data_IF_153244620295
#
_entry.id   IF_153244620295
#
_cell.length_a   1.000
_cell.length_b   1.000
_cell.length_c   1.000
_cell.angle_alpha   90.00
_cell.angle_beta   90.00
_cell.angle_gamma   90.00
#
_symmetry.space_group_name_H-M   'P 1'
#
loop_
_entity.id
_entity.type
_entity.pdbx_description
1 polymer ?
#
# COMPACT_ATOMS: atom_id res chain seq x y z
N UNK A 1 39.58 -30.61 -2.89
CA UNK A 1 39.05 -29.16 -2.83
C UNK A 1 37.66 -29.58 -2.72
N UNK A 2 36.92 -29.37 -1.12
CA UNK A 2 35.63 -30.45 -1.42
C UNK A 2 34.31 -29.86 -2.76
N UNK A 3 33.85 -30.88 -3.46
CA UNK A 3 33.20 -30.11 -4.22
C UNK A 3 31.52 -30.04 -3.76
N UNK A 4 31.55 -28.31 -3.50
CA UNK A 4 30.29 -27.77 -3.33
C UNK A 4 29.37 -27.44 -4.65
N UNK A 5 28.24 -28.00 -4.36
CA UNK A 5 27.19 -27.98 -5.46
C UNK A 5 27.11 -26.16 -5.46
N UNK A 6 27.46 -25.23 -4.45
CA UNK A 6 26.87 -24.00 -4.48
C UNK A 6 28.72 -22.93 -4.74
N UNK A 7 28.80 -22.94 -5.62
CA UNK A 7 29.99 -22.26 -6.26
C UNK A 7 30.16 -21.07 -6.19
N UNK A 8 28.83 -20.40 -6.26
CA UNK A 8 28.85 -17.95 -6.34
C UNK A 8 28.59 -18.22 -4.48
N UNK A 9 29.89 -17.21 -4.19
CA UNK A 9 29.09 -15.92 -3.00
C UNK A 9 28.79 -15.18 -3.80
N UNK A 10 27.61 -14.72 -2.63
CA UNK A 10 26.96 -13.44 -1.97
C UNK A 10 27.74 -12.58 -1.19
N UNK A 11 27.80 -11.61 -1.39
CA UNK A 11 28.61 -10.81 -0.33
C UNK A 11 27.41 -9.44 0.14
N UNK A 12 26.93 -9.29 1.40
CA UNK A 12 25.97 -7.84 1.84
C UNK A 12 26.36 -7.85 2.73
N UNK A 13 26.37 -6.13 2.38
CA UNK A 13 26.85 -4.81 3.58
C UNK A 13 25.77 -4.58 4.26
N UNK A 14 25.76 -4.67 5.36
CA UNK A 14 24.38 -4.16 6.13
C UNK A 14 24.84 -2.86 7.61
N UNK A 15 24.31 -2.02 7.91
CA UNK A 15 23.91 -1.61 8.92
C UNK A 15 23.56 -2.08 10.05
N UNK A 16 23.77 -1.71 11.25
CA UNK A 16 24.04 -2.44 12.93
C UNK A 16 22.18 -2.82 12.77
N UNK A 17 21.79 -1.98 12.17
CA UNK A 17 20.01 -1.79 12.58
C UNK A 17 19.45 -2.90 11.81
N UNK A 18 19.95 -3.10 10.54
CA UNK A 18 19.69 -4.19 9.02
C UNK A 18 20.07 -4.92 9.32
N UNK A 19 21.10 -5.25 10.30
CA UNK A 19 21.93 -6.90 10.34
C UNK A 19 20.74 -7.38 11.90
N UNK A 20 20.31 -6.49 12.78
CA UNK A 20 19.18 -6.63 13.65
C UNK A 20 17.94 -7.31 13.18
N UNK A 21 17.63 -6.97 12.39
CA UNK A 21 15.96 -7.02 11.32
C UNK A 21 16.77 -8.06 10.70
N UNK A 22 17.36 -8.57 10.31
CA UNK A 22 17.88 -9.93 9.55
C UNK A 22 18.07 -11.07 10.66
N UNK A 23 18.53 -11.03 11.63
CA UNK A 23 18.96 -11.66 13.01
C UNK A 23 17.23 -11.99 13.52
N UNK A 24 16.57 -11.41 13.69
CA UNK A 24 15.14 -11.15 14.07
C UNK A 24 14.28 -12.18 13.35
N UNK A 25 14.40 -11.74 11.98
CA UNK A 25 13.47 -12.86 10.85
C UNK A 25 13.99 -14.08 10.51
N UNK A 26 15.63 -14.32 10.37
CA UNK A 26 15.70 -15.42 10.38
C UNK A 26 15.42 -16.47 11.58
N UNK A 27 15.99 -15.69 13.38
CA UNK A 27 15.65 -16.39 14.23
C UNK A 27 14.01 -17.11 14.25
N UNK A 28 13.00 -16.27 13.71
CA UNK A 28 11.60 -16.19 13.97
C UNK A 28 10.96 -17.11 12.55
N UNK A 29 11.95 -17.18 11.60
CA UNK A 29 11.44 -18.49 10.86
C UNK A 29 12.23 -19.81 10.88
N UNK A 30 12.80 -19.80 12.08
CA UNK A 30 12.91 -21.21 12.84
C UNK A 30 14.40 -22.19 11.49
N UNK A 31 15.11 -21.39 10.67
CA UNK A 31 15.84 -22.07 9.73
C UNK A 31 17.46 -22.05 10.29
N UNK A 32 17.78 -23.10 9.73
CA UNK A 32 19.02 -23.50 10.34
C UNK A 32 20.31 -22.50 10.00
N UNK A 33 20.69 -21.56 9.23
CA UNK A 33 21.18 -20.87 9.26
C UNK A 33 20.76 -19.46 8.23
N UNK A 34 21.47 -18.15 8.32
CA UNK A 34 20.95 -17.40 7.59
C UNK A 34 21.24 -17.16 6.15
N UNK A 35 22.26 -17.99 5.57
CA UNK A 35 21.82 -18.35 4.14
C UNK A 35 21.17 -18.82 3.54
N UNK A 36 20.46 -20.20 4.11
CA UNK A 36 19.43 -20.48 4.08
C UNK A 36 18.20 -20.35 4.14
N UNK A 37 17.96 -18.71 4.96
CA UNK A 37 16.74 -17.78 5.30
C UNK A 37 16.64 -16.85 3.95
N UNK A 38 18.09 -16.54 3.66
CA UNK A 38 18.51 -15.63 2.54
C UNK A 38 18.05 -16.28 1.12
N UNK A 39 18.44 -17.43 1.06
CA UNK A 39 18.44 -18.18 -0.29
C UNK A 39 16.89 -18.40 -0.16
N UNK A 40 16.01 -19.21 0.83
CA UNK A 40 14.55 -19.07 0.31
C UNK A 40 13.71 -17.84 -0.02
N UNK A 41 14.43 -16.63 0.58
CA UNK A 41 13.83 -15.32 0.09
C UNK A 41 14.10 -15.20 -1.33
N UNK A 42 15.13 -15.63 -1.78
CA UNK A 42 15.68 -15.17 -3.26
C UNK A 42 14.80 -16.54 -4.34
N UNK A 43 14.59 -17.39 -3.33
CA UNK A 43 14.06 -18.30 -4.79
C UNK A 43 12.50 -18.60 -4.40
N UNK A 44 11.88 -17.91 -3.24
CA UNK A 44 10.41 -17.82 -3.21
C UNK A 44 10.00 -16.89 -2.88
N UNK A 45 10.84 -15.76 -2.59
CA UNK A 45 10.19 -14.55 -2.11
C UNK A 45 9.72 -13.85 -3.44
N UNK A 46 8.28 -13.68 -3.88
CA UNK A 46 7.57 -12.82 -5.13
C UNK A 46 8.06 -11.44 -5.00
N UNK A 47 8.75 -11.01 -6.03
CA UNK A 47 8.82 -9.78 -6.55
C UNK A 47 7.47 -9.40 -7.29
N UNK A 48 7.10 -8.46 -6.12
CA UNK A 48 5.91 -8.06 -6.89
C UNK A 48 5.95 -6.17 -7.31
N UNK A 49 5.79 -5.80 -9.04
CA UNK A 49 5.81 -4.54 -9.27
C UNK A 49 4.70 -4.12 -9.07
N UNK A 50 3.92 -3.73 -7.87
CA UNK A 50 2.70 -2.88 -7.30
C UNK A 50 2.81 -1.62 -8.20
N UNK A 51 2.47 -1.70 -8.76
CA UNK A 51 1.75 -0.37 -9.83
C UNK A 51 0.79 0.65 -8.73
N UNK A 52 1.13 1.52 -8.45
CA UNK A 52 0.27 2.50 -7.31
C UNK A 52 -0.43 3.17 -7.91
N UNK A 53 -0.70 3.47 -9.79
CA UNK A 53 -0.59 5.32 -10.10
C UNK A 53 -2.04 5.24 -10.04
N UNK A 54 -2.95 4.06 -9.58
CA UNK A 54 -4.63 4.40 -9.67
C UNK A 54 -4.97 4.40 -8.25
N UNK A 55 -3.82 4.23 -6.95
CA UNK A 55 -4.39 5.13 -5.89
C UNK A 55 -3.99 6.27 -5.64
N UNK A 56 -2.87 6.21 -6.37
CA UNK A 56 -2.75 8.57 -6.84
C UNK A 56 -3.89 8.74 -7.30
N UNK A 57 -4.17 7.95 -8.26
CA UNK A 57 -5.46 9.04 -9.13
C UNK A 57 -6.76 9.17 -8.05
N UNK A 58 -7.28 7.88 -7.06
CA UNK A 58 -7.76 7.94 -6.29
C UNK A 58 -7.97 8.81 -5.22
N UNK A 59 -6.88 8.76 -4.47
CA UNK A 59 -6.28 9.84 -3.59
C UNK A 59 -6.33 11.44 -4.40
N UNK A 60 -6.11 11.61 -5.40
CA UNK A 60 -6.43 12.58 -5.90
C UNK A 60 -8.03 13.05 -5.99
N UNK A 61 -8.93 12.59 -6.58
CA UNK A 61 -10.12 12.09 -6.45
C UNK A 61 -10.83 12.40 -5.46
N UNK A 62 -10.28 11.89 -4.05
CA UNK A 62 -10.68 11.95 -2.79
C UNK A 62 -10.48 13.86 -2.33
N UNK A 63 -9.09 13.66 -2.33
CA UNK A 63 -8.50 15.33 -2.37
C UNK A 63 -9.90 16.49 -2.54
N UNK A 64 -10.30 16.27 -3.37
CA UNK A 64 -10.91 17.36 -4.82
C UNK A 64 -13.20 17.03 -4.30
N UNK A 65 -12.65 16.04 -3.94
CA UNK A 65 -14.45 15.82 -3.22
C UNK A 65 -14.47 16.50 -1.51
N UNK A 66 -13.42 16.02 -0.76
CA UNK A 66 -13.17 16.70 0.45
C UNK A 66 -13.17 18.15 0.50
N UNK A 67 -12.52 18.95 -0.68
CA UNK A 67 -12.52 20.28 -0.79
C UNK A 67 -13.84 20.54 -0.91
N UNK A 68 -14.59 19.95 -2.07
CA UNK A 68 -15.76 20.45 -2.35
C UNK A 68 -16.82 20.31 -0.71
N UNK A 69 -16.71 19.49 -0.37
CA UNK A 69 -17.18 18.99 1.48
C UNK A 69 -16.82 20.13 2.14
N UNK A 70 -15.69 20.87 2.03
CA UNK A 70 -15.27 21.40 2.97
C UNK A 70 -15.43 23.35 2.62
N UNK A 71 -16.69 23.27 1.40
CA UNK A 71 -17.01 24.40 0.75
C UNK A 71 -18.13 24.49 1.55
N UNK A 72 -19.05 23.30 1.35
CA UNK A 72 -20.10 23.30 2.17
C UNK A 72 -20.69 23.48 3.08
N UNK A 73 -19.37 22.94 4.10
CA UNK A 73 -19.32 23.08 5.36
C UNK A 73 -19.20 25.00 5.48
N UNK A 74 -17.96 25.77 4.96
CA UNK A 74 -18.02 26.89 5.34
C UNK A 74 -19.08 27.73 5.01
N UNK A 75 -19.77 27.38 3.71
CA UNK A 75 -21.35 27.97 3.83
C UNK A 75 -22.07 27.40 4.67
N UNK A 76 -22.65 26.89 5.21
CA UNK A 76 -23.34 26.84 5.79
C UNK A 76 -23.05 26.86 7.33
N UNK A 77 -21.68 27.13 7.85
CA UNK A 77 -21.21 27.81 9.25
C UNK A 77 -21.39 29.29 8.75
N UNK A 78 -21.37 29.91 7.43
CA UNK A 78 -21.20 31.88 7.34
C UNK A 78 -23.00 32.07 7.64
N UNK A 79 -23.88 31.18 6.71
CA UNK A 79 -25.20 31.44 6.75
C UNK A 79 -25.90 30.83 7.96
N UNK A 80 -25.32 30.36 8.81
CA UNK A 80 -25.96 29.49 10.24
C UNK A 80 -27.44 28.65 9.87
N UNK A 81 -27.63 28.18 8.26
CA UNK A 81 -28.61 28.16 7.78
C UNK A 81 -28.28 26.01 7.21
N UNK A 82 -29.16 25.35 6.69
CA UNK A 82 -28.14 24.39 6.51
C UNK A 82 -29.65 23.96 5.13
N UNK A 83 -29.29 24.44 3.75
CA UNK A 83 -30.55 23.90 2.62
C UNK A 83 -30.34 22.94 1.73
N UNK A 84 -31.67 22.63 1.54
CA UNK A 84 -31.90 21.18 0.89
C UNK A 84 -31.12 21.01 -0.38
N UNK A 85 -30.83 21.97 -1.08
CA UNK A 85 -29.41 22.11 -1.79
C UNK A 85 -28.20 21.84 -1.47
N UNK A 86 -27.51 21.70 -0.54
CA UNK A 86 -26.49 21.84 0.14
C UNK A 86 -26.30 20.06 0.50
N UNK A 87 -27.53 19.56 0.81
CA UNK A 87 -27.79 17.91 1.10
C UNK A 87 -27.72 17.35 0.11
N UNK A 88 -28.16 17.98 -1.40
CA UNK A 88 -28.70 17.12 -2.40
C UNK A 88 -26.89 17.19 -3.23
N UNK A 89 -26.08 18.25 -2.67
CA UNK A 89 -24.79 17.78 -3.57
C UNK A 89 -24.04 17.20 -2.79
N UNK A 90 -24.41 17.11 -1.12
CA UNK A 90 -23.18 15.90 -0.20
C UNK A 90 -23.40 14.69 -0.61
N UNK A 91 -24.76 14.70 -1.22
CA UNK A 91 -25.48 13.21 -1.64
C UNK A 91 -24.38 12.48 -2.79
N UNK A 92 -24.54 13.30 -3.77
CA UNK A 92 -24.12 13.66 -4.89
C UNK A 92 -22.60 13.22 -4.89
N UNK A 93 -21.62 14.02 -4.05
CA UNK A 93 -20.28 13.85 -3.75
C UNK A 93 -20.22 12.39 -3.11
N UNK A 94 -21.14 11.80 -1.90
CA UNK A 94 -20.94 10.88 -1.75
C UNK A 94 -20.86 9.54 -2.55
N UNK A 95 -21.93 9.95 -3.93
CA UNK A 95 -22.03 8.84 -4.98
C UNK A 95 -20.72 8.79 -5.98
N UNK A 96 -20.00 9.97 -5.87
CA UNK A 96 -19.13 9.92 -6.82
C UNK A 96 -17.79 9.34 -5.83
N UNK A 97 -17.79 9.15 -4.55
CA UNK A 97 -16.67 8.54 -3.68
C UNK A 97 -17.29 6.93 -3.69
N UNK A 98 -18.40 6.57 -3.80
CA UNK A 98 -18.51 5.07 -3.72
C UNK A 98 -18.19 4.56 -5.09
N UNK A 99 -18.47 5.69 -6.56
CA UNK A 99 -17.96 5.02 -8.00
C UNK A 99 -16.37 4.63 -8.34
N UNK A 100 -15.65 5.82 -7.44
CA UNK A 100 -14.44 6.28 -7.51
C UNK A 100 -13.91 4.94 -6.42
N UNK A 101 -14.58 4.52 -5.46
CA UNK A 101 -13.65 3.40 -4.46
C UNK A 101 -13.70 2.47 -5.25
N UNK A 102 -15.51 2.28 -6.12
CA UNK A 102 -15.67 0.94 -6.74
C UNK A 102 -14.24 0.63 -8.30
N UNK A 103 -14.02 1.63 -9.10
CA UNK A 103 -13.55 1.78 -9.68
C UNK A 103 -12.27 1.30 -9.37
N UNK A 104 -11.64 1.81 -8.01
CA UNK A 104 -10.43 1.71 -7.82
C UNK A 104 -10.33 0.03 -7.77
N UNK A 105 -11.23 -0.62 -6.56
CA UNK A 105 -10.85 -2.19 -6.34
C UNK A 105 -11.45 -2.84 -7.31
N UNK A 106 -11.72 -2.33 -8.13
CA UNK A 106 -12.07 -3.33 -9.51
C UNK A 106 -10.50 -3.67 -10.44
N UNK A 107 -9.70 -2.64 -10.39
CA UNK A 107 -8.29 -2.36 -10.52
C UNK A 107 -6.93 -3.24 -9.38
N UNK A 108 -7.47 -3.60 -8.54
CA UNK A 108 -6.93 -4.36 -7.59
C UNK A 108 -6.32 -5.70 -8.01
N UNK A 109 -4.90 -6.00 -8.31
CA UNK A 109 -4.84 -7.13 -8.87
C UNK A 109 -5.42 -8.09 -7.61
N UNK A 110 -6.49 -9.28 -7.94
CA UNK A 110 -7.01 -10.41 -6.98
C UNK A 110 -5.40 -11.09 -7.11
N UNK A 111 -5.01 -11.24 -5.51
CA UNK A 111 -4.16 -12.11 -5.10
C UNK A 111 -5.47 -13.62 -4.73
N UNK A 112 -5.24 -14.24 -5.87
CA UNK A 112 -5.84 -15.34 -5.82
C UNK A 112 -4.27 -16.31 -4.77
N UNK A 113 -4.75 -16.88 -3.67
CA UNK A 113 -4.01 -17.56 -2.63
C UNK A 113 -4.22 -18.81 -3.29
#
# INVERSE_FOLDING_TARGET
MENRDRQNRLTLRLSDDERYILEQKWKASGMKDKSAFIRHLILYGYVYDVNYDHLQEYNTILSRIGNSLNQIAKRMNATGNVYKADVKEVKELMNQVWQSQKSMLSKQPSIKQ
#
